data_IF_120620142873
#
_entry.id   IF_120620142873
#
_cell.length_a   1.000
_cell.length_b   1.000
_cell.length_c   1.000
_cell.angle_alpha   90.00
_cell.angle_beta   90.00
_cell.angle_gamma   90.00
#
_symmetry.space_group_name_H-M   'P 1'
#
loop_
_entity.id
_entity.type
_entity.pdbx_description
1 polymer ?
2 polymer ?
3 non-polymer ?
4 non-polymer ?
5 non-polymer ?
6 non-polymer ?
7 non-polymer ?
8 water ?
#
# COMPACT_ATOMS: atom_id res chain seq x y z
N UNK A 1 1.03 -9.24 30.35
CA UNK A 1 1.72 -8.92 29.11
C UNK A 1 1.40 -7.48 28.64
N UNK A 2 2.26 -6.95 27.77
CA UNK A 2 2.05 -5.60 27.25
C UNK A 2 2.29 -5.54 25.76
N UNK A 3 1.41 -4.83 25.08
CA UNK A 3 1.45 -4.73 23.63
C UNK A 3 2.71 -4.13 23.04
N UNK A 4 3.37 -3.25 23.79
CA UNK A 4 4.58 -2.61 23.27
C UNK A 4 5.77 -3.57 23.20
N UNK A 5 5.72 -4.66 23.95
CA UNK A 5 6.80 -5.63 23.92
C UNK A 5 6.39 -6.91 23.19
N UNK A 6 7.10 -7.22 22.11
CA UNK A 6 6.82 -8.43 21.34
C UNK A 6 5.34 -8.51 20.94
N UNK A 7 4.74 -7.37 20.68
CA UNK A 7 3.34 -7.34 20.26
C UNK A 7 2.39 -7.99 21.28
N UNK A 8 2.82 -8.05 22.54
CA UNK A 8 1.99 -8.61 23.59
C UNK A 8 1.75 -10.10 23.40
N UNK A 9 2.55 -10.72 22.54
CA UNK A 9 2.42 -12.13 22.17
C UNK A 9 1.32 -12.37 21.12
N UNK A 10 0.62 -11.31 20.70
CA UNK A 10 -0.47 -11.43 19.71
C UNK A 10 0.06 -11.67 18.29
N UNK A 11 -0.67 -12.45 17.53
CA UNK A 11 -0.28 -12.65 16.12
C UNK A 11 -0.57 -11.37 15.31
N UNK A 12 -1.68 -10.69 15.64
CA UNK A 12 -2.13 -9.48 14.96
C UNK A 12 -2.23 -8.28 15.90
N UNK A 13 -3.43 -7.84 16.26
CA UNK A 13 -3.61 -6.61 16.99
C UNK A 13 -3.69 -6.82 18.48
N UNK A 14 -3.29 -5.82 19.26
CA UNK A 14 -3.18 -5.97 20.73
C UNK A 14 -3.70 -4.73 21.43
N UNK A 15 -4.52 -4.91 22.48
CA UNK A 15 -5.02 -3.79 23.31
C UNK A 15 -4.62 -4.05 24.76
N UNK A 16 -4.10 -3.03 25.45
CA UNK A 16 -3.79 -3.14 26.87
C UNK A 16 -5.05 -2.73 27.65
N UNK A 17 -5.26 -3.32 28.82
CA UNK A 17 -6.42 -3.00 29.64
C UNK A 17 -5.96 -2.69 31.07
N UNK A 18 -6.84 -2.05 31.83
CA UNK A 18 -6.51 -1.69 33.21
C UNK A 18 -6.05 -2.90 34.01
N UNK A 19 -4.77 -2.91 34.37
CA UNK A 19 -4.18 -3.99 35.13
C UNK A 19 -3.20 -4.78 34.29
N UNK A 20 -2.85 -5.99 34.75
CA UNK A 20 -1.95 -6.83 33.97
C UNK A 20 -2.79 -7.55 32.91
N UNK A 21 -3.69 -6.83 32.24
CA UNK A 21 -4.56 -7.44 31.23
C UNK A 21 -4.22 -7.04 29.80
N UNK A 22 -4.46 -7.96 28.87
CA UNK A 22 -4.16 -7.70 27.45
C UNK A 22 -5.19 -8.48 26.63
N UNK A 23 -5.66 -7.91 25.51
CA UNK A 23 -6.59 -8.65 24.65
C UNK A 23 -6.05 -8.55 23.24
N UNK A 24 -5.88 -9.69 22.60
CA UNK A 24 -5.45 -9.72 21.18
C UNK A 24 -6.70 -9.71 20.34
N UNK A 25 -6.55 -9.20 19.11
CA UNK A 25 -7.69 -9.16 18.21
C UNK A 25 -7.18 -9.52 16.81
N UNK A 26 -8.12 -9.82 15.91
CA UNK A 26 -7.76 -10.19 14.54
C UNK A 26 -8.52 -9.31 13.55
N UNK A 27 -7.91 -9.13 12.38
CA UNK A 27 -8.55 -8.35 11.33
C UNK A 27 -9.82 -9.07 10.87
N UNK A 28 -10.70 -8.33 10.20
CA UNK A 28 -11.88 -8.92 9.60
C UNK A 28 -11.40 -10.05 8.67
N UNK A 29 -12.16 -11.14 8.61
CA UNK A 29 -11.80 -12.29 7.81
C UNK A 29 -10.94 -13.32 8.57
N UNK A 30 -10.75 -13.03 9.86
CA UNK A 30 -9.99 -13.93 10.77
C UNK A 30 -10.74 -14.02 12.09
N UNK A 31 -10.49 -15.12 12.81
CA UNK A 31 -11.02 -15.27 14.17
C UNK A 31 -9.86 -15.63 15.11
N UNK A 32 -10.02 -15.24 16.36
CA UNK A 32 -9.00 -15.48 17.40
C UNK A 32 -9.19 -16.89 17.98
N UNK A 33 -8.09 -17.64 18.05
CA UNK A 33 -8.15 -19.00 18.60
C UNK A 33 -8.20 -18.95 20.15
N UNK A 34 -8.45 -20.12 20.73
CA UNK A 34 -8.56 -20.25 22.19
C UNK A 34 -7.27 -19.98 22.95
N UNK A 35 -6.13 -19.97 22.25
CA UNK A 35 -4.89 -19.56 22.86
C UNK A 35 -4.88 -18.06 23.21
N UNK A 36 -5.85 -17.31 22.65
CA UNK A 36 -5.97 -15.89 22.91
C UNK A 36 -5.00 -15.01 22.11
N UNK A 37 -4.21 -15.66 21.23
CA UNK A 37 -3.19 -14.91 20.47
C UNK A 37 -3.24 -15.13 18.98
N UNK A 38 -3.54 -16.36 18.55
CA UNK A 38 -3.45 -16.74 17.12
C UNK A 38 -4.70 -16.35 16.37
N UNK A 39 -4.52 -16.07 15.06
CA UNK A 39 -5.66 -15.67 14.20
C UNK A 39 -5.75 -16.69 13.06
N UNK A 40 -6.94 -17.17 12.76
CA UNK A 40 -7.11 -18.13 11.68
C UNK A 40 -8.16 -17.58 10.68
N UNK A 41 -7.88 -17.73 9.39
CA UNK A 41 -8.84 -17.18 8.40
C UNK A 41 -10.24 -17.80 8.56
N UNK A 42 -11.25 -16.98 8.28
CA UNK A 42 -12.64 -17.45 8.32
C UNK A 42 -13.28 -17.34 6.94
N UNK A 43 -12.51 -16.82 5.99
CA UNK A 43 -12.99 -16.60 4.60
C UNK A 43 -11.97 -17.17 3.64
N UNK A 44 -12.35 -17.25 2.36
CA UNK A 44 -11.48 -17.88 1.37
C UNK A 44 -10.24 -17.00 1.03
N UNK A 45 -10.44 -15.69 1.01
CA UNK A 45 -9.39 -14.76 0.61
C UNK A 45 -9.16 -13.69 1.65
N UNK A 46 -8.67 -14.10 2.84
CA UNK A 46 -8.37 -13.12 3.87
C UNK A 46 -7.25 -12.15 3.45
N UNK A 47 -7.30 -10.95 3.99
CA UNK A 47 -6.28 -9.98 3.59
C UNK A 47 -4.88 -10.43 3.95
N UNK A 48 -3.92 -10.01 3.15
CA UNK A 48 -2.51 -10.22 3.51
C UNK A 48 -1.97 -11.63 3.37
N UNK A 49 -2.73 -12.52 2.74
CA UNK A 49 -2.25 -13.87 2.45
C UNK A 49 -2.23 -14.08 0.95
N UNK A 50 -1.28 -14.87 0.47
CA UNK A 50 -1.09 -15.08 -0.97
C UNK A 50 -1.56 -16.45 -1.36
N UNK A 51 -2.75 -16.57 -1.96
CA UNK A 51 -3.36 -17.88 -2.24
C UNK A 51 -2.44 -18.90 -2.90
N UNK A 52 -1.70 -18.52 -3.93
CA UNK A 52 -0.87 -19.53 -4.60
C UNK A 52 0.22 -20.10 -3.72
N UNK A 53 0.63 -19.33 -2.71
CA UNK A 53 1.66 -19.80 -1.76
C UNK A 53 1.02 -20.56 -0.59
N UNK A 54 -0.18 -20.16 -0.19
CA UNK A 54 -0.87 -20.84 0.90
C UNK A 54 -1.25 -22.25 0.47
N UNK A 55 -1.56 -22.39 -0.81
CA UNK A 55 -1.92 -23.69 -1.36
C UNK A 55 -0.66 -24.50 -1.61
N UNK A 56 0.41 -23.83 -2.04
CA UNK A 56 1.68 -24.49 -2.29
C UNK A 56 2.20 -25.14 -1.01
N UNK A 57 1.81 -24.57 0.12
CA UNK A 57 2.24 -25.09 1.43
C UNK A 57 1.13 -25.83 2.17
N UNK A 58 -0.02 -25.99 1.52
CA UNK A 58 -1.14 -26.70 2.12
C UNK A 58 -1.12 -28.18 1.74
N UNK B 1 10.69 -0.07 -10.96
CA UNK B 1 11.53 -0.68 -9.89
C UNK B 1 12.90 -0.95 -10.49
N UNK B 2 13.93 -0.44 -9.83
CA UNK B 2 15.33 -0.64 -10.23
C UNK B 2 15.97 -1.70 -9.37
N UNK B 3 16.59 -2.70 -10.01
CA UNK B 3 17.34 -3.71 -9.30
C UNK B 3 16.53 -4.75 -8.58
N UNK B 4 15.26 -4.91 -8.96
CA UNK B 4 14.44 -5.95 -8.35
C UNK B 4 14.33 -7.17 -9.25
N UNK B 5 13.21 -7.88 -9.16
CA UNK B 5 12.97 -9.07 -9.96
C UNK B 5 11.49 -9.10 -10.33
N UNK B 6 11.14 -9.97 -11.26
CA UNK B 6 9.73 -10.10 -11.61
C UNK B 6 8.99 -10.68 -10.39
N UNK B 7 7.84 -10.09 -10.06
CA UNK B 7 7.01 -10.67 -9.01
C UNK B 7 6.25 -11.84 -9.68
N UNK B 8 6.50 -13.11 -9.28
CA UNK B 8 5.78 -14.21 -9.93
C UNK B 8 4.27 -13.94 -9.92
N UNK B 9 3.63 -14.18 -11.06
CA UNK B 9 2.21 -13.89 -11.22
C UNK B 9 1.39 -14.43 -10.03
N UNK B 10 0.63 -13.55 -9.39
CA UNK B 10 -0.23 -13.93 -8.28
C UNK B 10 0.45 -13.75 -6.93
N UNK B 11 1.76 -13.46 -6.90
CA UNK B 11 2.42 -13.26 -5.62
C UNK B 11 2.37 -11.83 -5.05
N UNK B 12 1.81 -10.89 -5.83
CA UNK B 12 1.63 -9.51 -5.34
C UNK B 12 0.15 -9.17 -5.64
N UNK B 13 -0.80 -9.94 -5.09
CA UNK B 13 -2.17 -9.89 -5.57
C UNK B 13 -2.98 -8.64 -5.17
N UNK B 14 -2.38 -7.82 -4.32
CA UNK B 14 -2.98 -6.55 -3.90
C UNK B 14 -2.53 -5.38 -4.81
N UNK B 15 -1.57 -5.63 -5.70
CA UNK B 15 -1.06 -4.55 -6.54
C UNK B 15 -2.15 -4.05 -7.50
N UNK B 16 -2.27 -2.73 -7.59
CA UNK B 16 -3.21 -2.08 -8.53
C UNK B 16 -2.38 -1.32 -9.59
N UNK B 17 -2.91 -1.31 -10.80
CA UNK B 17 -2.38 -0.44 -11.89
C UNK B 17 -3.44 0.63 -12.15
N UNK B 18 -3.05 1.89 -12.08
CA UNK B 18 -3.98 2.98 -12.41
C UNK B 18 -3.66 3.49 -13.82
N UNK B 19 -4.71 3.62 -14.62
CA UNK B 19 -4.58 4.10 -16.02
C UNK B 19 -5.41 5.37 -16.22
N UNK B 20 -4.93 6.28 -17.08
CA UNK B 20 -5.74 7.45 -17.45
C UNK B 20 -5.75 7.44 -18.98
N UNK B 21 -6.95 7.33 -19.55
CA UNK B 21 -7.07 7.22 -21.02
C UNK B 21 -6.22 6.04 -21.55
N UNK B 22 -6.17 4.95 -20.76
CA UNK B 22 -5.45 3.76 -21.16
C UNK B 22 -3.94 3.76 -20.89
N UNK B 23 -3.38 4.89 -20.50
CA UNK B 23 -1.94 5.02 -20.26
C UNK B 23 -1.64 4.81 -18.79
N UNK B 24 -0.49 4.19 -18.55
CA UNK B 24 -0.04 3.93 -17.17
C UNK B 24 0.12 5.26 -16.44
N UNK B 25 -0.50 5.38 -15.26
CA UNK B 25 -0.38 6.57 -14.42
C UNK B 25 0.48 6.29 -13.17
N UNK B 26 0.09 5.26 -12.42
CA UNK B 26 0.70 5.02 -11.11
C UNK B 26 0.27 3.63 -10.66
N UNK B 27 0.77 3.23 -9.51
CA UNK B 27 0.31 2.01 -8.86
C UNK B 27 -0.67 2.36 -7.75
N UNK B 28 -1.10 1.32 -7.04
CA UNK B 28 -1.96 1.47 -5.87
C UNK B 28 -1.99 0.14 -5.13
N UNK B 29 -2.71 0.12 -4.00
CA UNK B 29 -2.83 -1.09 -3.20
C UNK B 29 -4.29 -1.34 -2.87
N UNK B 30 -4.77 -2.54 -3.14
CA UNK B 30 -6.13 -2.89 -2.77
C UNK B 30 -6.15 -3.18 -1.24
N UNK B 31 -7.08 -2.57 -0.49
CA UNK B 31 -7.18 -2.86 0.95
C UNK B 31 -8.52 -3.51 1.32
N UNK B 32 -9.46 -3.49 0.41
CA UNK B 32 -10.68 -4.28 0.53
C UNK B 32 -11.34 -4.24 -0.83
N UNK B 33 -12.51 -4.87 -0.98
CA UNK B 33 -13.04 -5.02 -2.34
C UNK B 33 -13.37 -3.76 -3.11
N UNK B 34 -13.58 -2.63 -2.42
CA UNK B 34 -13.89 -1.39 -3.12
C UNK B 34 -12.92 -0.25 -2.89
N UNK B 35 -11.89 -0.48 -2.07
CA UNK B 35 -10.98 0.60 -1.69
C UNK B 35 -9.53 0.34 -2.06
N UNK B 36 -8.91 1.37 -2.66
CA UNK B 36 -7.52 1.33 -3.09
C UNK B 36 -6.78 2.51 -2.49
N UNK B 37 -5.58 2.27 -1.98
CA UNK B 37 -4.74 3.36 -1.48
C UNK B 37 -3.67 3.67 -2.52
N UNK B 38 -3.48 4.93 -2.82
CA UNK B 38 -2.44 5.32 -3.78
C UNK B 38 -1.78 6.61 -3.24
N UNK B 39 -1.05 7.34 -4.10
CA UNK B 39 -0.36 8.58 -3.72
C UNK B 39 -1.12 9.78 -4.26
N UNK B 40 -1.26 10.81 -3.45
CA UNK B 40 -1.99 12.01 -3.91
C UNK B 40 -1.37 12.62 -5.17
N UNK B 41 -0.04 12.62 -5.24
CA UNK B 41 0.60 13.33 -6.36
C UNK B 41 0.29 12.74 -7.72
N UNK B 42 -0.18 11.51 -7.73
CA UNK B 42 -0.55 10.85 -8.97
C UNK B 42 -1.67 11.60 -9.69
N UNK B 43 -2.43 12.42 -8.95
CA UNK B 43 -3.60 13.06 -9.50
C UNK B 43 -3.42 14.55 -9.75
N UNK B 44 -2.19 15.02 -9.63
CA UNK B 44 -1.93 16.48 -9.78
C UNK B 44 -2.34 17.01 -11.17
N UNK B 45 -2.27 16.17 -12.21
CA UNK B 45 -2.52 16.70 -13.57
C UNK B 45 -3.77 16.15 -14.27
N UNK B 46 -4.61 15.47 -13.52
CA UNK B 46 -5.83 14.92 -14.08
C UNK B 46 -6.78 16.03 -14.50
N UNK B 47 -7.33 15.94 -15.70
CA UNK B 47 -8.32 16.92 -16.13
C UNK B 47 -9.71 16.31 -16.15
N UNK B 48 -9.79 15.08 -16.64
CA UNK B 48 -11.07 14.38 -16.77
C UNK B 48 -11.05 13.17 -15.83
N UNK B 49 -11.65 13.31 -14.66
CA UNK B 49 -11.68 12.25 -13.67
C UNK B 49 -12.34 10.97 -14.18
N UNK B 50 -13.20 11.12 -15.16
CA UNK B 50 -13.93 9.98 -15.71
C UNK B 50 -13.11 9.01 -16.55
N UNK B 51 -11.85 9.37 -16.78
CA UNK B 51 -10.93 8.57 -17.57
C UNK B 51 -9.90 7.83 -16.74
N UNK B 52 -10.21 7.69 -15.44
CA UNK B 52 -9.34 6.97 -14.48
C UNK B 52 -9.87 5.57 -14.28
N UNK B 53 -9.00 4.57 -14.48
CA UNK B 53 -9.39 3.18 -14.32
C UNK B 53 -8.38 2.48 -13.44
N UNK B 54 -8.87 1.60 -12.54
CA UNK B 54 -7.98 0.78 -11.72
C UNK B 54 -8.05 -0.66 -12.20
N UNK B 55 -6.92 -1.32 -12.33
CA UNK B 55 -6.86 -2.70 -12.77
C UNK B 55 -6.22 -3.54 -11.65
N UNK B 56 -6.95 -4.61 -11.32
CA UNK B 56 -6.50 -5.60 -10.35
C UNK B 56 -6.17 -6.89 -11.10
N UNK B 57 -5.30 -7.74 -10.54
CA UNK B 57 -4.98 -9.02 -11.13
C UNK B 57 -4.10 -8.88 -12.37
N UNK B 58 -3.50 -7.70 -12.52
CA UNK B 58 -2.62 -7.49 -13.68
C UNK B 58 -1.25 -8.11 -13.39
N UNK B 59 -0.52 -8.46 -14.46
CA UNK B 59 0.81 -9.02 -14.30
C UNK B 59 1.69 -8.61 -15.50
N UNK B 60 1.33 -9.11 -16.67
CA UNK B 60 2.09 -8.80 -17.91
C UNK B 60 1.22 -7.87 -18.77
N UNK B 61 1.67 -6.63 -18.91
CA UNK B 61 0.89 -5.63 -19.67
C UNK B 61 0.77 -5.93 -21.16
N UNK B 62 1.53 -6.88 -21.66
CA UNK B 62 1.47 -7.19 -23.09
C UNK B 62 0.35 -8.14 -23.45
N UNK B 63 -0.24 -8.81 -22.47
CA UNK B 63 -1.25 -9.77 -22.82
C UNK B 63 -2.42 -9.74 -21.86
N UNK B 64 -3.52 -10.27 -22.31
CA UNK B 64 -4.70 -10.41 -21.48
C UNK B 64 -4.81 -11.88 -21.17
N UNK B 65 -4.81 -12.26 -19.89
CA UNK B 65 -4.95 -13.67 -19.56
C UNK B 65 -6.25 -14.02 -18.86
N UNK B 66 -7.12 -13.04 -18.64
CA UNK B 66 -8.41 -13.29 -18.02
C UNK B 66 -8.50 -13.13 -16.50
N UNK B 67 -7.36 -12.92 -15.84
CA UNK B 67 -7.37 -12.71 -14.37
C UNK B 67 -7.52 -11.21 -14.05
N UNK B 68 -7.32 -10.33 -15.05
CA UNK B 68 -7.40 -8.89 -14.82
C UNK B 68 -8.86 -8.50 -14.57
N UNK B 69 -9.04 -7.49 -13.70
CA UNK B 69 -10.37 -6.94 -13.43
C UNK B 69 -10.19 -5.41 -13.43
N UNK B 70 -10.93 -4.73 -14.30
CA UNK B 70 -10.83 -3.28 -14.40
C UNK B 70 -12.07 -2.64 -13.79
N UNK B 71 -11.87 -1.51 -13.13
CA UNK B 71 -13.03 -0.81 -12.56
C UNK B 71 -12.86 0.70 -12.73
N UNK B 72 -13.97 1.40 -12.87
CA UNK B 72 -13.91 2.86 -12.86
C UNK B 72 -13.69 3.31 -11.43
N UNK B 73 -13.09 4.50 -11.31
CA UNK B 73 -12.82 5.10 -10.01
C UNK B 73 -13.92 6.11 -9.70
N UNK B 74 -14.72 5.86 -8.66
CA UNK B 74 -15.86 6.71 -8.27
C UNK B 74 -15.48 7.91 -7.42
N UNK B 75 -14.43 7.75 -6.62
CA UNK B 75 -14.02 8.85 -5.72
C UNK B 75 -12.51 8.78 -5.58
N UNK B 76 -11.85 9.95 -5.51
CA UNK B 76 -10.42 10.05 -5.23
C UNK B 76 -10.39 11.02 -4.06
N UNK B 77 -10.02 10.52 -2.88
CA UNK B 77 -10.05 11.33 -1.66
C UNK B 77 -8.62 11.68 -1.23
N UNK B 78 -8.34 12.98 -1.07
CA UNK B 78 -7.01 13.46 -0.73
C UNK B 78 -7.07 14.29 0.57
N UNK B 79 -6.07 14.17 1.44
CA UNK B 79 -6.11 14.98 2.68
C UNK B 79 -6.01 16.47 2.38
N UNK B 80 -6.70 17.26 3.19
CA UNK B 80 -6.70 18.71 3.05
C UNK B 80 -5.29 19.29 3.14
N UNK B 81 -4.42 18.59 3.83
CA UNK B 81 -3.04 19.03 4.06
C UNK B 81 -2.10 18.84 2.88
N UNK B 82 -2.50 18.03 1.89
CA UNK B 82 -1.66 17.80 0.72
C UNK B 82 -1.69 19.02 -0.18
N UNK B 83 -0.52 19.46 -0.63
CA UNK B 83 -0.43 20.60 -1.55
C UNK B 83 0.13 20.09 -2.88
N UNK B 84 -0.60 20.26 -3.97
CA UNK B 84 -0.11 19.74 -5.25
C UNK B 84 1.29 20.23 -5.59
N UNK B 85 2.08 19.31 -6.11
CA UNK B 85 3.44 19.61 -6.53
C UNK B 85 4.45 19.42 -5.43
N UNK B 86 3.98 19.08 -4.23
CA UNK B 86 4.86 18.85 -3.09
C UNK B 86 4.82 17.40 -2.64
N UNK B 87 5.58 17.10 -1.60
CA UNK B 87 5.75 15.73 -1.13
C UNK B 87 4.98 15.32 0.11
N UNK B 88 4.73 16.25 1.02
CA UNK B 88 4.11 15.87 2.29
C UNK B 88 2.65 15.42 2.12
N UNK B 89 2.22 14.50 2.99
CA UNK B 89 0.83 13.99 2.99
C UNK B 89 0.45 13.33 1.64
N UNK B 90 1.38 12.57 1.09
CA UNK B 90 1.21 12.00 -0.24
C UNK B 90 0.44 10.68 -0.23
N UNK B 91 -0.87 10.83 -0.04
CA UNK B 91 -1.76 9.67 0.04
C UNK B 91 -3.11 10.01 -0.57
N UNK B 92 -3.71 9.00 -1.19
CA UNK B 92 -5.07 9.15 -1.75
C UNK B 92 -5.81 7.86 -1.48
N UNK B 93 -7.10 7.98 -1.18
CA UNK B 93 -7.97 6.81 -0.96
C UNK B 93 -8.96 6.81 -2.12
N UNK B 94 -9.03 5.73 -2.87
CA UNK B 94 -9.85 5.66 -4.07
C UNK B 94 -10.98 4.67 -3.85
N UNK B 95 -12.21 5.10 -4.16
CA UNK B 95 -13.36 4.21 -4.07
C UNK B 95 -13.65 3.70 -5.47
N UNK B 96 -13.72 2.38 -5.66
CA UNK B 96 -14.04 1.82 -6.98
C UNK B 96 -15.57 1.91 -7.22
N UNK B 97 -15.98 2.02 -8.49
CA UNK B 97 -17.41 2.11 -8.81
C UNK B 97 -18.17 0.82 -8.52
N UNK B 98 -17.47 -0.31 -8.58
CA UNK B 98 -18.04 -1.63 -8.32
C UNK B 98 -16.92 -2.40 -7.62
N UNK B 99 -17.26 -3.31 -6.68
CA UNK B 99 -16.17 -4.06 -6.03
C UNK B 99 -15.47 -4.98 -7.02
N UNK B 100 -14.18 -5.25 -6.74
CA UNK B 100 -13.51 -6.31 -7.45
C UNK B 100 -13.94 -7.63 -6.80
N UNK B 101 -13.77 -8.73 -7.52
CA UNK B 101 -14.12 -10.06 -7.00
C UNK B 101 -12.82 -10.69 -6.51
N UNK B 102 -12.74 -11.08 -5.23
CA UNK B 102 -11.50 -11.68 -4.77
C UNK B 102 -11.32 -13.06 -5.40
N UNK B 103 -10.08 -13.32 -5.81
CA UNK B 103 -9.69 -14.58 -6.49
C UNK B 103 -8.25 -14.88 -6.08
N UNK B 104 -7.69 -15.97 -6.63
CA UNK B 104 -6.30 -16.31 -6.29
C UNK B 104 -5.38 -15.16 -6.75
N UNK B 105 -5.84 -14.35 -7.72
CA UNK B 105 -5.00 -13.30 -8.27
C UNK B 105 -5.37 -11.88 -7.82
N UNK B 106 -6.40 -11.75 -6.97
CA UNK B 106 -6.86 -10.42 -6.52
C UNK B 106 -7.21 -10.61 -5.03
N UNK B 107 -6.39 -10.01 -4.18
CA UNK B 107 -6.56 -10.15 -2.72
C UNK B 107 -6.10 -8.85 -2.09
N UNK B 108 -6.84 -8.35 -1.08
CA UNK B 108 -6.43 -7.09 -0.45
C UNK B 108 -5.24 -7.28 0.49
N UNK B 109 -4.45 -6.22 0.65
CA UNK B 109 -3.39 -6.19 1.65
C UNK B 109 -4.06 -5.68 2.93
N UNK B 110 -3.65 -6.20 4.10
CA UNK B 110 -4.31 -5.71 5.31
C UNK B 110 -3.88 -4.30 5.68
N UNK B 111 -4.83 -3.42 5.98
CA UNK B 111 -4.53 -2.11 6.53
C UNK B 111 -4.45 -2.33 8.04
N UNK B 112 -3.26 -2.16 8.62
CA UNK B 112 -3.12 -2.51 10.05
C UNK B 112 -3.69 -1.47 10.96
N UNK B 113 -3.90 -1.85 12.23
CA UNK B 113 -4.22 -0.84 13.25
C UNK B 113 -2.97 0.04 13.48
N UNK B 114 -3.19 1.29 13.85
CA UNK B 114 -2.04 2.18 14.04
C UNK B 114 -1.08 1.67 15.11
N UNK B 115 -1.60 1.32 16.29
CA UNK B 115 -0.68 0.86 17.34
C UNK B 115 0.21 -0.29 16.88
N UNK B 116 -0.40 -1.27 16.26
CA UNK B 116 0.35 -2.40 15.75
C UNK B 116 1.40 -1.92 14.73
N UNK B 117 1.00 -1.02 13.84
CA UNK B 117 1.94 -0.56 12.82
C UNK B 117 3.13 0.19 13.41
N UNK B 118 2.85 1.05 14.39
CA UNK B 118 3.89 1.86 15.06
C UNK B 118 4.76 1.04 16.01
N UNK B 119 4.15 0.14 16.75
CA UNK B 119 4.89 -0.63 17.77
C UNK B 119 5.62 -1.85 17.22
N UNK B 120 5.09 -2.44 16.16
CA UNK B 120 5.60 -3.69 15.66
C UNK B 120 6.08 -3.61 14.22
N UNK B 121 5.17 -3.25 13.31
CA UNK B 121 5.58 -3.26 11.92
C UNK B 121 6.72 -2.32 11.59
N UNK B 122 6.78 -1.17 12.27
CA UNK B 122 7.80 -0.15 11.98
C UNK B 122 9.21 -0.68 12.27
N UNK B 123 9.29 -1.78 13.01
CA UNK B 123 10.60 -2.40 13.35
C UNK B 123 10.96 -3.62 12.54
N UNK B 124 10.10 -4.01 11.58
CA UNK B 124 10.43 -5.11 10.71
C UNK B 124 11.38 -4.48 9.68
N UNK B 125 12.60 -4.99 9.56
CA UNK B 125 13.56 -4.30 8.72
C UNK B 125 13.23 -4.22 7.25
N UNK B 126 12.92 -5.35 6.64
CA UNK B 126 12.70 -5.39 5.20
C UNK B 126 11.23 -5.46 4.86
N UNK B 127 10.89 -4.83 3.72
CA UNK B 127 9.53 -4.84 3.20
C UNK B 127 9.62 -4.82 1.69
N UNK B 128 8.53 -5.21 1.04
CA UNK B 128 8.51 -5.29 -0.44
C UNK B 128 7.82 -4.09 -1.07
N UNK B 129 8.44 -3.59 -2.15
CA UNK B 129 7.86 -2.50 -2.94
C UNK B 129 7.75 -3.02 -4.35
N UNK B 130 6.65 -2.69 -5.05
CA UNK B 130 6.42 -3.26 -6.36
C UNK B 130 5.78 -2.29 -7.32
N UNK B 131 5.88 -2.60 -8.62
CA UNK B 131 5.26 -1.75 -9.62
C UNK B 131 5.78 -2.01 -11.03
N UNK B 132 5.14 -1.36 -11.99
CA UNK B 132 5.50 -1.46 -13.42
C UNK B 132 6.27 -0.20 -13.83
N UNK B 133 6.91 0.48 -12.90
CA UNK B 133 7.65 1.71 -13.20
C UNK B 133 8.95 1.42 -13.97
N UNK B 134 9.72 2.49 -14.12
CA UNK B 134 10.99 2.44 -14.85
C UNK B 134 11.93 1.43 -14.21
N UNK B 135 12.62 0.67 -15.07
CA UNK B 135 13.58 -0.36 -14.64
C UNK B 135 14.95 0.27 -14.36
N UNK B 136 15.12 1.51 -14.81
CA UNK B 136 16.38 2.27 -14.62
C UNK B 136 15.99 3.73 -14.64
N UNK B 137 16.82 4.56 -14.03
CA UNK B 137 16.60 6.01 -14.11
C UNK B 137 16.73 6.40 -15.61
N UNK B 138 15.77 7.16 -16.11
CA UNK B 138 15.75 7.58 -17.52
C UNK B 138 15.60 6.40 -18.47
N UNK B 139 15.00 5.31 -18.00
CA UNK B 139 14.80 4.10 -18.75
C UNK B 139 13.33 3.77 -18.98
N UNK B 140 13.10 2.75 -19.77
CA UNK B 140 11.76 2.27 -20.09
C UNK B 140 11.09 1.62 -18.86
N UNK B 141 9.77 1.62 -18.87
CA UNK B 141 8.99 0.98 -17.79
C UNK B 141 8.90 -0.52 -18.04
N UNK B 142 8.52 -1.25 -17.00
CA UNK B 142 8.45 -2.70 -17.07
C UNK B 142 7.17 -3.23 -17.68
N UNK B 143 7.24 -4.34 -18.42
CA UNK B 143 6.03 -4.98 -18.94
C UNK B 143 5.46 -6.03 -17.94
N UNK B 144 6.32 -6.62 -17.10
CA UNK B 144 5.84 -7.54 -16.06
C UNK B 144 6.05 -6.86 -14.70
N UNK B 145 5.14 -7.14 -13.76
CA UNK B 145 5.23 -6.54 -12.45
C UNK B 145 6.54 -6.88 -11.77
N UNK B 146 7.20 -5.87 -11.21
CA UNK B 146 8.48 -6.06 -10.53
C UNK B 146 8.32 -5.85 -9.03
N UNK B 147 9.23 -6.45 -8.25
CA UNK B 147 9.20 -6.36 -6.82
C UNK B 147 10.61 -6.27 -6.27
N UNK B 148 10.77 -5.55 -5.17
CA UNK B 148 12.08 -5.31 -4.58
C UNK B 148 11.99 -5.33 -3.06
N UNK B 149 12.95 -5.97 -2.40
CA UNK B 149 12.99 -5.98 -0.93
C UNK B 149 13.89 -4.83 -0.49
N UNK B 150 13.35 -3.91 0.32
CA UNK B 150 14.08 -2.74 0.78
C UNK B 150 14.08 -2.66 2.31
N UNK B 151 15.18 -2.20 2.92
CA UNK B 151 15.23 -2.06 4.38
C UNK B 151 14.86 -0.64 4.76
N UNK B 152 14.15 -0.53 5.88
CA UNK B 152 13.65 0.75 6.37
C UNK B 152 14.70 1.36 7.24
N UNK B 153 14.74 2.69 7.22
CA UNK B 153 15.67 3.47 8.05
C UNK B 153 14.91 4.35 9.02
N UNK B 154 15.42 4.51 10.24
CA UNK B 154 14.84 5.49 11.14
C UNK B 154 15.23 6.84 10.51
N UNK B 155 14.34 7.82 10.59
CA UNK B 155 14.57 9.10 9.90
C UNK B 155 15.89 9.79 10.26
N UNK B 156 16.29 9.75 11.52
CA UNK B 156 17.56 10.38 11.92
C UNK B 156 18.70 9.72 11.12
N UNK B 157 18.63 8.40 10.98
CA UNK B 157 19.63 7.66 10.22
C UNK B 157 19.61 8.02 8.72
N UNK B 158 18.41 8.15 8.16
CA UNK B 158 18.30 8.51 6.74
C UNK B 158 18.99 9.83 6.49
N UNK B 159 18.71 10.80 7.35
CA UNK B 159 19.29 12.14 7.20
C UNK B 159 20.80 12.11 7.32
N UNK B 160 21.29 11.34 8.28
CA UNK B 160 22.73 11.18 8.51
C UNK B 160 23.41 10.48 7.32
N UNK B 161 22.82 9.37 6.87
CA UNK B 161 23.38 8.59 5.77
C UNK B 161 23.14 9.16 4.37
N UNK B 162 22.39 10.26 4.26
CA UNK B 162 22.11 10.85 2.96
C UNK B 162 23.09 11.95 2.58
N UNK B 163 23.28 12.15 1.28
CA UNK B 163 24.20 13.16 0.78
C UNK B 163 24.38 13.02 -0.73
N UNK B 169 17.69 16.41 3.00
CA UNK B 169 16.37 16.03 2.52
C UNK B 169 15.30 16.31 3.59
N UNK B 170 14.15 16.80 3.18
CA UNK B 170 13.08 17.11 4.15
C UNK B 170 12.12 15.94 4.36
N UNK B 171 12.45 15.13 5.35
CA UNK B 171 11.67 13.94 5.69
C UNK B 171 10.82 14.28 6.90
N UNK B 172 9.50 14.35 6.72
CA UNK B 172 8.60 14.71 7.80
C UNK B 172 8.14 13.48 8.57
N UNK B 173 7.31 13.72 9.59
CA UNK B 173 6.80 12.60 10.38
C UNK B 173 5.75 11.79 9.58
N UNK B 174 5.39 12.30 8.42
CA UNK B 174 4.42 11.61 7.54
C UNK B 174 5.09 10.78 6.45
N UNK B 175 6.42 10.62 6.57
CA UNK B 175 7.23 9.88 5.62
C UNK B 175 8.20 8.98 6.34
N UNK B 176 8.80 8.07 5.57
CA UNK B 176 9.95 7.27 6.04
C UNK B 176 10.82 6.90 4.84
N UNK B 177 12.12 6.67 5.10
CA UNK B 177 13.06 6.28 4.04
C UNK B 177 13.24 4.79 4.06
N UNK B 178 13.46 4.22 2.87
CA UNK B 178 13.79 2.82 2.76
C UNK B 178 14.55 2.61 1.48
N UNK B 179 15.46 1.63 1.50
CA UNK B 179 16.19 1.34 0.30
C UNK B 179 17.69 1.34 0.51
N UNK B 180 18.40 1.85 -0.50
CA UNK B 180 19.86 1.78 -0.58
C UNK B 180 20.43 3.07 -1.14
N UNK B 181 21.62 3.43 -0.66
CA UNK B 181 22.26 4.68 -1.10
C UNK B 181 23.34 4.45 -2.18
N UNK B 182 23.49 3.22 -2.65
CA UNK B 182 24.52 2.92 -3.66
C UNK B 182 24.07 3.00 -5.13
N UNK B 183 22.85 3.47 -5.35
CA UNK B 183 22.29 3.62 -6.69
C UNK B 183 21.91 2.34 -7.43
N UNK B 184 21.85 1.22 -6.71
CA UNK B 184 21.52 -0.05 -7.37
C UNK B 184 20.06 -0.52 -7.30
N UNK B 185 19.34 -0.08 -6.28
CA UNK B 185 17.98 -0.63 -6.01
C UNK B 185 17.08 0.46 -5.45
N UNK B 186 15.91 0.66 -6.06
CA UNK B 186 14.98 1.70 -5.62
C UNK B 186 13.64 1.49 -6.34
N UNK B 187 12.62 2.19 -5.88
CA UNK B 187 11.38 2.25 -6.65
C UNK B 187 11.65 3.47 -7.58
N UNK B 188 10.84 3.66 -8.62
CA UNK B 188 11.15 4.73 -9.59
C UNK B 188 9.89 5.32 -10.20
N UNK B 189 10.03 6.26 -11.12
CA UNK B 189 8.88 6.86 -11.78
C UNK B 189 8.03 5.75 -12.38
N UNK B 190 6.73 5.83 -12.18
CA UNK B 190 5.82 4.84 -12.68
C UNK B 190 5.40 3.92 -11.52
N UNK B 191 6.20 3.86 -10.45
CA UNK B 191 5.83 2.99 -9.31
C UNK B 191 5.05 3.77 -8.27
N UNK B 192 5.05 5.10 -8.34
CA UNK B 192 4.39 5.93 -7.34
C UNK B 192 2.98 5.44 -7.07
N UNK B 193 2.61 5.48 -5.79
CA UNK B 193 1.28 5.01 -5.40
C UNK B 193 1.25 3.55 -4.98
N UNK B 194 2.24 2.77 -5.39
CA UNK B 194 2.26 1.34 -5.11
C UNK B 194 2.54 1.03 -3.65
N UNK B 195 2.43 -0.25 -3.32
CA UNK B 195 2.60 -0.68 -1.96
C UNK B 195 4.04 -0.84 -1.48
N UNK B 196 4.22 -0.51 -0.21
CA UNK B 196 5.40 -0.92 0.60
C UNK B 196 4.71 -1.85 1.66
N UNK B 197 4.89 -3.15 1.45
CA UNK B 197 4.18 -4.22 2.19
C UNK B 197 5.14 -4.91 3.17
N UNK B 198 4.65 -5.12 4.39
CA UNK B 198 5.48 -5.64 5.49
C UNK B 198 4.91 -6.94 6.04
N UNK B 199 5.75 -7.96 6.12
CA UNK B 199 5.31 -9.25 6.61
C UNK B 199 5.48 -9.37 8.13
N UNK B 200 4.46 -9.89 8.81
CA UNK B 200 4.60 -10.17 10.24
C UNK B 200 3.80 -11.41 10.59
N UNK B 201 4.48 -12.44 11.09
CA UNK B 201 3.82 -13.66 11.51
C UNK B 201 2.82 -14.26 10.53
N UNK B 202 3.22 -14.36 9.26
CA UNK B 202 2.45 -15.04 8.25
C UNK B 202 1.46 -14.19 7.45
N UNK B 203 1.40 -12.90 7.74
CA UNK B 203 0.44 -12.01 7.05
C UNK B 203 1.15 -10.74 6.62
N UNK B 204 0.69 -10.14 5.51
CA UNK B 204 1.28 -8.91 4.97
C UNK B 204 0.37 -7.72 5.23
N UNK B 205 1.01 -6.58 5.51
CA UNK B 205 0.33 -5.37 5.87
C UNK B 205 0.83 -4.15 5.07
N UNK B 206 -0.04 -3.15 4.92
CA UNK B 206 0.38 -1.93 4.25
C UNK B 206 1.05 -0.97 5.22
N UNK B 207 2.35 -0.71 4.99
CA UNK B 207 3.10 0.25 5.79
C UNK B 207 3.53 1.53 5.08
N UNK B 208 3.65 1.47 3.76
CA UNK B 208 4.07 2.67 3.04
C UNK B 208 3.47 2.74 1.64
N UNK B 209 3.59 3.93 1.06
CA UNK B 209 3.17 4.17 -0.33
C UNK B 209 4.38 4.75 -1.06
N UNK B 210 4.70 4.21 -2.23
CA UNK B 210 5.82 4.76 -3.03
C UNK B 210 5.49 6.24 -3.30
N UNK B 211 6.36 7.14 -2.86
CA UNK B 211 6.08 8.58 -3.00
C UNK B 211 7.11 9.40 -3.78
N UNK B 212 8.35 9.49 -3.28
CA UNK B 212 9.33 10.33 -3.96
C UNK B 212 10.77 9.92 -3.70
N UNK B 213 11.70 10.47 -4.47
CA UNK B 213 13.11 10.18 -4.34
C UNK B 213 13.94 11.11 -5.23
N UNK B 214 15.21 11.28 -4.90
CA UNK B 214 16.07 12.12 -5.72
C UNK B 214 16.34 11.32 -6.97
N UNK B 215 15.50 11.49 -7.99
CA UNK B 215 15.72 10.65 -9.16
C UNK B 215 15.43 9.23 -8.73
N UNK B 216 16.06 8.25 -9.36
CA UNK B 216 15.84 6.84 -9.04
C UNK B 216 17.13 6.11 -8.80
N UNK B 217 17.33 5.54 -7.63
CA UNK B 217 18.54 4.84 -7.35
C UNK B 217 19.68 5.86 -7.55
N UNK B 218 19.48 7.08 -7.05
CA UNK B 218 20.53 8.10 -7.12
C UNK B 218 21.49 7.82 -5.97
N UNK B 219 22.78 7.68 -6.29
CA UNK B 219 23.78 7.41 -5.24
C UNK B 219 23.68 8.46 -4.14
N UNK B 220 23.75 8.02 -2.88
CA UNK B 220 23.66 8.92 -1.74
C UNK B 220 22.26 9.24 -1.25
N UNK B 221 21.25 8.66 -1.90
CA UNK B 221 19.85 8.92 -1.52
C UNK B 221 19.02 7.66 -1.42
N UNK B 222 17.98 7.71 -0.58
CA UNK B 222 17.09 6.57 -0.40
C UNK B 222 15.70 6.91 -0.94
N UNK B 223 14.87 5.88 -1.11
CA UNK B 223 13.50 6.09 -1.52
C UNK B 223 12.70 6.64 -0.34
N UNK B 224 11.73 7.49 -0.63
CA UNK B 224 10.87 8.07 0.39
C UNK B 224 9.44 7.55 0.21
N UNK B 225 8.86 7.12 1.32
CA UNK B 225 7.54 6.48 1.31
C UNK B 225 6.60 7.20 2.27
N UNK B 226 5.31 7.28 1.91
CA UNK B 226 4.34 7.85 2.83
C UNK B 226 4.13 6.88 4.01
N UNK B 227 4.18 7.44 5.22
CA UNK B 227 4.06 6.66 6.47
C UNK B 227 2.59 6.41 6.77
N UNK B 228 2.11 5.29 6.23
CA UNK B 228 0.68 4.97 6.28
C UNK B 228 0.10 4.96 7.70
N UNK B 229 0.92 4.59 8.68
CA UNK B 229 0.43 4.54 10.07
C UNK B 229 -0.19 5.86 10.53
N UNK B 230 0.26 6.98 9.97
CA UNK B 230 -0.26 8.28 10.38
C UNK B 230 -1.67 8.52 9.90
N UNK B 231 -2.10 7.70 8.93
CA UNK B 231 -3.40 7.90 8.26
C UNK B 231 -4.45 6.82 8.51
N UNK B 232 -4.16 5.85 9.39
CA UNK B 232 -5.13 4.77 9.60
C UNK B 232 -6.51 5.27 9.97
N UNK B 233 -6.60 6.12 11.00
CA UNK B 233 -7.92 6.59 11.44
C UNK B 233 -8.59 7.46 10.38
N UNK B 234 -7.79 8.25 9.64
CA UNK B 234 -8.34 9.07 8.56
C UNK B 234 -8.97 8.15 7.49
N UNK B 235 -8.23 7.09 7.11
CA UNK B 235 -8.73 6.13 6.12
C UNK B 235 -9.95 5.38 6.61
N UNK B 236 -9.91 4.88 7.86
CA UNK B 236 -11.04 4.11 8.35
C UNK B 236 -12.31 4.95 8.42
N UNK B 237 -12.20 6.19 8.84
CA UNK B 237 -13.39 7.04 8.90
C UNK B 237 -13.96 7.26 7.50
N UNK B 238 -13.10 7.51 6.51
CA UNK B 238 -13.60 7.73 5.16
C UNK B 238 -14.25 6.47 4.59
N UNK B 239 -13.71 5.29 4.92
CA UNK B 239 -14.31 4.05 4.40
C UNK B 239 -15.71 3.78 4.99
N UNK B 240 -16.03 4.45 6.09
CA UNK B 240 -17.36 4.31 6.69
C UNK B 240 -18.33 5.38 6.17
N UNK B 241 -17.83 6.30 5.35
CA UNK B 241 -18.66 7.41 4.87
C UNK B 241 -19.36 7.14 3.55
N UNK B 242 -20.45 7.86 3.30
CA UNK B 242 -21.13 7.71 2.01
C UNK B 242 -20.42 8.48 0.92
N UNK B 243 -20.46 7.98 -0.33
CA UNK B 243 -19.85 8.71 -1.44
C UNK B 243 -20.55 10.05 -1.67
N UNK B 244 -19.82 10.97 -2.30
CA UNK B 244 -20.31 12.32 -2.63
C UNK B 244 -20.15 12.55 -4.13
N UNK B 245 -21.07 13.32 -4.72
CA UNK B 245 -20.99 13.61 -6.16
C UNK B 245 -19.69 14.33 -6.44
N UNK B 246 -19.08 14.11 -7.61
CA UNK B 246 -17.82 14.77 -7.95
C UNK B 246 -16.66 13.88 -7.49
N UNK B 247 -15.91 13.34 -8.46
CA UNK B 247 -14.86 12.36 -8.14
C UNK B 247 -13.88 12.80 -7.07
N UNK B 248 -13.26 13.97 -7.27
CA UNK B 248 -12.31 14.44 -6.29
C UNK B 248 -12.97 14.93 -5.03
N UNK B 249 -12.49 14.45 -3.89
CA UNK B 249 -12.94 14.94 -2.59
C UNK B 249 -11.72 15.27 -1.74
N UNK B 250 -11.63 16.50 -1.23
CA UNK B 250 -10.60 16.84 -0.29
C UNK B 250 -11.22 16.71 1.10
N UNK B 251 -10.59 15.91 1.95
CA UNK B 251 -11.15 15.60 3.27
C UNK B 251 -10.23 16.11 4.35
N UNK B 252 -10.78 16.71 5.41
CA UNK B 252 -9.91 17.23 6.46
C UNK B 252 -8.94 16.18 7.03
N UNK B 253 -7.71 16.64 7.28
CA UNK B 253 -6.74 15.83 7.97
C UNK B 253 -6.15 16.72 9.06
N UNK B 254 -6.07 16.21 10.29
CA UNK B 254 -6.43 14.86 10.73
C UNK B 254 -7.92 14.50 10.67
#
# INVERSE_FOLDING_TARGET
LICVNENGGCEQYCSDHTGTKRSCRCHEGYSLLADGVSCTPTVEYPCGKIPILEKRNASKPQGR
IVGGKVCPKGECPWQVLLLVNGAQLCGGTLINTIWVVSAAHCFDKIKNWRNLIAVLGEHDLSEHDGDEQSRRVAQVIIPSTYVPGTTNHDIALLRLHQPVVLTDHVVPLCLPERTFSERTLAFVRFSLVSGWGQLLDRGATALELMVLNVPRLMTQDCLQQSRKVGDSPNITEYMFCAGYSDGSKDSCKGDSGGPHATHYRGTWYLTGIVSWGQGCATVGHFGVYTRVSQYIEWLQKLMRSEPRPGVLLRAPFP
#
